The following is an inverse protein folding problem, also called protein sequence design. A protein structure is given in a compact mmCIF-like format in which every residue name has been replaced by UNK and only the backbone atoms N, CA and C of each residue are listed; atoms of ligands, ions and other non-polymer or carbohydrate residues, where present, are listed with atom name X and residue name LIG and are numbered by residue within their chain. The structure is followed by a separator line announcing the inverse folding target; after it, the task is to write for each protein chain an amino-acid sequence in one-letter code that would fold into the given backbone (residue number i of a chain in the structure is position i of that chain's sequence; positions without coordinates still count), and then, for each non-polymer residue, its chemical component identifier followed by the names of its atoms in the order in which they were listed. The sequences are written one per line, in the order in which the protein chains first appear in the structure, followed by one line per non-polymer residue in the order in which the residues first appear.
data_IF_343107881637
#
_entry.id   IF_343107881637
#
_cell.length_a   1.000
_cell.length_b   1.000
_cell.length_c   1.000
_cell.angle_alpha   90.00
_cell.angle_beta   90.00
_cell.angle_gamma   90.00
#
_symmetry.space_group_name_H-M   'P 1'
#
loop_
_entity.id
_entity.type
_entity.pdbx_description
1 polymer ?
#
# COMPACT_ATOMS: atom_id res chain seq x y z
N UNK A 1 -9.46 -6.39 4.21
CA UNK A 1 -8.11 -7.29 3.87
C UNK A 1 -9.00 -8.86 3.99
N UNK A 2 -8.47 -9.92 2.65
CA UNK A 2 -9.16 -10.96 3.06
C UNK A 2 -8.97 -11.83 3.78
N UNK A 3 -7.78 -11.62 4.17
CA UNK A 3 -6.96 -12.76 5.29
C UNK A 3 -7.03 -12.10 6.39
N UNK A 4 -7.63 -11.48 6.80
CA UNK A 4 -7.79 -10.80 8.05
C UNK A 4 -8.53 -11.97 9.12
N UNK A 5 -8.87 -13.08 8.87
CA UNK A 5 -9.51 -13.89 9.49
C UNK A 5 -8.85 -15.43 9.34
N UNK A 6 -7.45 -15.24 9.06
CA UNK A 6 -6.63 -16.59 8.76
C UNK A 6 -5.39 -16.14 10.18
N UNK A 7 -5.70 -17.20 11.01
CA UNK A 7 -4.53 -17.48 12.34
C UNK A 7 -3.91 -18.63 11.90
N UNK A 8 -2.79 -18.92 12.63
CA UNK A 8 -2.03 -18.28 12.59
C UNK A 8 -1.46 -17.63 11.20
N UNK A 9 -0.73 -16.25 11.13
CA UNK A 9 0.31 -15.87 10.16
C UNK A 9 1.61 -17.24 9.57
N UNK A 10 1.73 -17.88 8.65
CA UNK A 10 2.36 -18.23 8.26
C UNK A 10 3.80 -17.61 7.82
N UNK A 11 4.80 -18.34 8.18
CA UNK A 11 6.04 -17.70 7.55
C UNK A 11 6.83 -18.50 7.02
N UNK A 12 7.60 -18.44 6.16
CA UNK A 12 8.77 -18.90 5.50
C UNK A 12 9.75 -18.93 6.10
N UNK A 13 10.73 -19.90 5.97
CA UNK A 13 12.07 -19.58 6.88
C UNK A 13 12.66 -18.74 5.81
N UNK A 14 13.92 -18.05 6.29
CA UNK A 14 14.86 -16.85 5.79
C UNK A 14 15.45 -17.90 4.85
N UNK A 15 16.19 -19.29 4.85
CA UNK A 15 16.51 -20.32 4.23
C UNK A 15 16.03 -20.16 3.19
N UNK A 16 14.80 -20.90 3.23
CA UNK A 16 13.66 -21.05 2.26
C UNK A 16 13.82 -20.54 1.19
N UNK A 17 13.16 -18.52 1.83
CA UNK A 17 13.39 -17.53 0.48
C UNK A 17 14.71 -17.18 0.28
N UNK A 18 15.91 -17.27 0.74
CA UNK A 18 17.47 -17.20 0.14
C UNK A 18 17.44 -18.39 -1.15
N UNK A 19 17.02 -19.65 -1.19
CA UNK A 19 17.23 -20.59 -1.95
C UNK A 19 16.37 -20.08 -3.32
N UNK A 20 14.99 -19.24 -2.96
CA UNK A 20 14.24 -18.94 -3.81
C UNK A 20 14.69 -17.89 -4.79
N UNK A 21 15.27 -17.17 -4.16
CA UNK A 21 16.09 -15.81 -4.73
C UNK A 21 17.78 -16.07 -5.43
N UNK A 22 17.67 -16.91 -4.78
CA UNK A 22 18.94 -18.11 -5.90
C UNK A 22 18.85 -18.43 -7.12
N UNK A 23 17.46 -18.96 -7.01
CA UNK A 23 17.03 -19.30 -8.37
C UNK A 23 16.22 -18.00 -9.29
N UNK A 24 15.81 -17.57 -8.41
CA UNK A 24 15.26 -16.28 -9.26
C UNK A 24 16.08 -15.39 -10.00
N UNK A 25 17.59 -15.28 -9.00
CA UNK A 25 18.72 -14.43 -9.64
C UNK A 25 19.35 -14.82 -11.00
N UNK A 26 19.74 -16.49 -10.37
CA UNK A 26 19.81 -17.38 -11.57
C UNK A 26 19.54 -17.36 -12.79
N UNK A 27 18.13 -17.20 -13.00
CA UNK A 27 17.26 -16.70 -13.86
C UNK A 27 17.35 -15.61 -14.91
N UNK A 28 18.15 -14.83 -14.27
CA UNK A 28 18.21 -13.54 -14.39
C UNK A 28 16.86 -12.36 -14.25
N UNK A 29 16.24 -12.73 -13.55
CA UNK A 29 14.79 -11.92 -12.62
C UNK A 29 15.28 -10.36 -12.18
N UNK A 30 15.28 -9.19 -12.47
CA UNK A 30 15.73 -8.03 -11.87
C UNK A 30 14.90 -7.59 -10.88
N UNK A 31 12.92 -8.04 -10.96
CA UNK A 31 12.59 -7.50 -10.41
C UNK A 31 11.49 -8.28 -9.73
N UNK A 32 11.44 -7.94 -8.32
CA UNK A 32 10.81 -9.40 -7.47
C UNK A 32 9.55 -8.30 -6.70
N UNK A 33 8.25 -8.49 -6.83
CA UNK A 33 7.46 -8.19 -6.26
C UNK A 33 7.03 -9.25 -5.09
N UNK A 34 7.15 -8.33 -3.71
CA UNK A 34 6.70 -9.82 -2.79
C UNK A 34 5.60 -9.30 -2.53
N UNK A 35 4.63 -10.28 -2.10
CA UNK A 35 3.40 -10.13 -1.90
C UNK A 35 3.36 -10.40 -0.15
N UNK A 36 3.35 -10.14 0.53
CA UNK A 36 3.08 -10.03 2.01
C UNK A 36 2.33 -8.53 2.20
N UNK A 37 1.49 -8.62 2.49
CA UNK A 37 0.57 -7.27 2.54
C UNK A 37 0.82 -6.30 3.43
N UNK A 38 1.93 -6.62 4.98
CA UNK A 38 2.42 -5.36 5.75
C UNK A 38 3.56 -6.32 6.09
N UNK A 39 4.40 -5.60 4.90
CA UNK A 39 5.96 -6.43 5.40
C UNK A 39 6.88 -6.06 6.52
N UNK A 40 6.70 -4.98 7.01
CA UNK A 40 6.89 -4.45 8.26
C UNK A 40 6.06 -4.47 9.47
N UNK A 41 5.10 -5.72 9.31
CA UNK A 41 4.15 -6.23 10.41
C UNK A 41 5.26 -6.45 11.80
N UNK A 42 6.43 -7.35 11.55
CA UNK A 42 7.05 -7.47 12.41
C UNK A 42 8.38 -7.15 12.09
N UNK A 43 8.74 -5.92 12.78
CA UNK A 43 10.15 -5.39 12.16
C UNK A 43 11.36 -6.44 12.59
N UNK A 44 11.16 -6.84 13.38
CA UNK A 44 12.84 -7.78 13.42
C UNK A 44 12.43 -8.91 12.04
N UNK A 45 11.91 -9.18 11.76
CA UNK A 45 11.60 -10.13 10.61
C UNK A 45 11.74 -9.18 9.51
N UNK A 46 11.10 -8.25 9.44
CA UNK A 46 11.29 -6.98 8.26
C UNK A 46 12.93 -6.78 8.29
N UNK A 47 13.70 -6.07 9.13
CA UNK A 47 15.24 -6.25 9.20
C UNK A 47 15.93 -7.62 8.71
N UNK A 48 15.87 -8.91 8.71
CA UNK A 48 16.20 -9.89 8.49
C UNK A 48 15.88 -10.14 7.06
N UNK A 49 14.70 -10.01 6.42
CA UNK A 49 14.69 -9.68 5.04
C UNK A 49 15.38 -8.60 4.54
N UNK A 50 15.38 -7.83 5.09
CA UNK A 50 16.35 -6.20 4.20
C UNK A 50 17.91 -6.70 4.04
N UNK A 51 18.34 -7.39 5.09
CA UNK A 51 19.97 -7.90 4.65
C UNK A 51 19.60 -9.08 3.83
N UNK A 52 18.88 -9.72 3.73
CA UNK A 52 18.63 -10.66 3.05
C UNK A 52 18.90 -10.13 1.21
N UNK A 53 17.77 -9.26 1.14
CA UNK A 53 18.10 -8.75 0.04
C UNK A 53 19.04 -7.92 -0.61
N UNK A 54 19.84 -7.71 0.52
CA UNK A 54 21.21 -6.91 -0.10
C UNK A 54 22.11 -7.71 -0.64
N UNK A 55 22.15 -9.38 -0.24
CA UNK A 55 22.90 -10.17 -1.00
C UNK A 55 22.27 -10.42 -2.27
N UNK A 56 21.46 -9.72 -2.93
CA UNK A 56 21.16 -9.94 -4.50
C UNK A 56 21.09 -8.05 -5.05
N UNK A 57 21.74 -7.43 -4.01
CA UNK A 57 21.67 -5.73 -5.09
C UNK A 57 23.63 -6.32 -5.49
N UNK A 58 23.20 -5.37 -6.75
CA UNK A 58 22.56 -4.26 -7.75
C UNK A 58 21.53 -5.32 -8.66
N UNK A 59 21.85 -6.78 -8.34
CA UNK A 59 20.89 -7.44 -9.54
C UNK A 59 19.48 -8.02 -9.61
N UNK A 60 19.19 -7.50 -8.23
CA UNK A 60 17.54 -7.77 -7.91
C UNK A 60 16.68 -6.30 -7.48
N UNK A 61 15.50 -5.59 -7.84
CA UNK A 61 15.28 -5.21 -7.21
C UNK A 61 13.75 -5.05 -6.53
N UNK A 62 13.31 -5.13 -5.09
CA UNK A 62 11.98 -5.39 -4.36
C UNK A 62 11.27 -4.52 -4.44
N UNK A 63 9.98 -4.81 -4.68
CA UNK A 63 9.18 -3.74 -4.68
C UNK A 63 8.08 -4.56 -3.21
N UNK A 64 7.58 -3.63 -2.04
CA UNK A 64 7.37 -4.08 -0.88
C UNK A 64 6.02 -2.95 -0.67
N UNK A 65 5.46 -3.94 0.08
CA UNK A 65 4.21 -3.26 0.68
C UNK A 65 4.15 -3.04 1.82
N UNK A 66 4.25 -1.64 2.25
CA UNK A 66 4.87 -1.23 3.86
C UNK A 66 3.68 -0.12 4.49
N UNK A 67 3.49 -0.20 5.87
CA UNK A 67 2.34 0.40 6.29
C UNK A 67 3.01 1.50 7.06
N UNK A 68 3.06 2.50 6.88
CA UNK A 68 3.86 3.55 7.71
C UNK A 68 3.70 3.83 8.96
N UNK A 69 2.47 3.87 9.11
CA UNK A 69 2.37 4.09 10.76
C UNK A 69 3.10 2.59 11.61
N UNK A 70 3.58 1.83 11.36
CA UNK A 70 4.46 0.45 12.24
C UNK A 70 5.98 0.58 11.45
N UNK A 71 6.05 1.97 11.31
CA UNK A 71 7.93 2.48 10.95
C UNK A 71 8.44 2.59 12.31
N UNK A 72 9.37 1.25 13.07
CA UNK A 72 9.93 1.55 14.36
C UNK A 72 11.32 2.73 14.05
N UNK A 73 11.65 3.18 14.70
CA UNK A 73 13.08 4.34 14.66
C UNK A 73 14.00 3.07 14.03
N UNK A 74 13.72 2.20 14.58
CA UNK A 74 15.43 1.13 14.52
C UNK A 74 14.92 0.31 12.36
N UNK A 75 14.00 0.46 12.31
CA UNK A 75 13.61 0.19 10.99
C UNK A 75 13.53 1.40 10.21
N UNK A 76 13.80 2.46 10.26
CA UNK A 76 13.97 3.63 9.34
C UNK A 76 15.63 4.09 9.42
N UNK A 77 15.93 4.22 10.57
CA UNK A 77 17.84 3.54 10.06
C UNK A 77 17.73 2.60 9.52
N UNK A 78 17.80 1.22 9.69
CA UNK A 78 18.03 0.43 8.65
C UNK A 78 17.51 0.82 7.07
N UNK A 79 16.33 1.22 6.94
CA UNK A 79 16.08 1.66 5.39
C UNK A 79 16.70 2.53 5.17
N UNK A 80 17.57 3.42 5.64
CA UNK A 80 18.19 4.83 5.77
C UNK A 80 19.68 4.62 5.05
N UNK A 81 19.74 3.38 5.44
CA UNK A 81 21.20 2.65 4.88
C UNK A 81 21.52 2.07 4.09
N UNK A 82 20.36 1.31 3.46
CA UNK A 82 19.87 0.58 2.02
C UNK A 82 20.89 1.20 1.05
N UNK A 83 21.48 0.64 0.14
CA UNK A 83 21.79 1.26 -1.01
C UNK A 83 20.54 1.57 -2.36
N UNK A 84 21.08 2.96 -3.36
CA UNK A 84 19.33 3.07 -4.16
C UNK A 84 19.50 1.90 -5.22
N UNK A 85 18.23 1.94 -5.67
CA UNK A 85 17.76 0.92 -6.39
C UNK A 85 17.43 -0.73 -6.04
N UNK A 86 17.47 -0.56 -4.25
CA UNK A 86 17.18 -1.73 -3.75
C UNK A 86 15.79 -1.75 -3.81
N UNK A 87 15.11 -1.46 -3.58
CA UNK A 87 13.53 -1.19 -2.79
C UNK A 87 12.64 -0.22 -3.61
N UNK A 88 11.96 -0.82 -4.07
CA UNK A 88 10.34 0.10 -4.29
C UNK A 88 9.37 -0.03 -3.21
N UNK A 89 9.27 1.01 -2.60
CA UNK A 89 8.35 0.73 -1.44
C UNK A 89 6.76 1.37 -2.22
N UNK A 90 5.17 0.93 -1.46
CA UNK A 90 4.36 1.14 -1.25
C UNK A 90 4.02 1.29 -0.43
N UNK A 91 3.39 2.49 0.06
CA UNK A 91 2.81 2.69 1.46
C UNK A 91 1.34 3.47 1.11
N UNK A 92 0.91 2.40 1.78
CA UNK A 92 -0.87 2.41 1.63
C UNK A 92 -1.40 3.48 2.78
N UNK A 93 -1.59 4.55 2.29
CA UNK A 93 -2.23 5.40 3.54
C UNK A 93 -3.61 4.93 3.39
N UNK A 94 -4.29 5.15 2.31
CA UNK A 94 -6.28 5.30 1.81
C UNK A 94 -6.71 5.86 1.58
N UNK A 95 -6.68 6.89 2.73
CA UNK A 95 -7.65 7.91 2.61
C UNK A 95 -6.58 9.10 3.84
N UNK A 96 -6.46 10.73 4.00
CA UNK A 96 -6.34 10.95 4.96
C UNK A 96 -7.80 11.53 5.96
N UNK A 97 -8.52 10.78 5.83
CA UNK A 97 -9.92 11.33 6.41
C UNK A 97 -10.01 10.20 7.91
N UNK A 98 -9.45 10.32 8.97
CA UNK A 98 -9.79 9.43 10.37
C UNK A 98 -11.11 8.80 10.30
N UNK A 99 -12.18 9.73 9.77
CA UNK A 99 -13.37 8.88 9.96
C UNK A 99 -13.72 7.91 8.55
N UNK A 100 -12.87 8.38 8.16
CA UNK A 100 -12.85 7.20 6.60
C UNK A 100 -11.65 5.92 7.24
N UNK A 101 -10.61 6.24 7.38
CA UNK A 101 -9.84 5.01 7.77
C UNK A 101 -10.36 4.23 9.29
N UNK A 102 -11.24 4.77 10.39
CA UNK A 102 -12.01 4.20 11.04
C UNK A 102 -13.09 3.29 10.41
N UNK A 103 -13.78 4.03 9.78
CA UNK A 103 -15.05 3.51 9.31
C UNK A 103 -14.39 2.17 8.63
N UNK A 104 -13.11 2.26 7.93
CA UNK A 104 -12.62 0.54 6.87
C UNK A 104 -11.75 0.15 7.95
N UNK A 105 -11.90 0.10 9.25
CA UNK A 105 -10.58 -0.38 10.00
C UNK A 105 -9.30 -0.89 9.48
N UNK A 106 -8.91 0.18 9.11
CA UNK A 106 -7.77 1.10 8.92
C UNK A 106 -6.94 0.95 10.11
N UNK A 107 -5.66 0.21 10.65
CA UNK A 107 -5.16 0.01 11.41
C UNK A 107 -4.04 1.64 11.92
N UNK A 108 -3.75 1.79 12.98
CA UNK A 108 -3.20 2.86 13.66
C UNK A 108 -3.61 4.19 13.41
N UNK A 109 -2.85 4.93 14.05
CA UNK A 109 -3.21 6.68 13.89
C UNK A 109 -2.91 7.25 12.37
N UNK A 110 -3.50 8.04 11.79
CA UNK A 110 -2.84 9.21 10.85
C UNK A 110 -1.80 9.54 10.71
N UNK A 111 -1.47 9.96 12.12
CA UNK A 111 -0.24 11.05 12.10
C UNK A 111 0.92 10.31 11.99
N UNK A 112 0.53 9.04 12.71
CA UNK A 112 1.97 8.21 12.58
C UNK A 112 1.99 7.72 11.51
N UNK A 113 0.82 7.54 10.57
CA UNK A 113 1.31 6.86 9.24
C UNK A 113 1.85 8.36 7.87
N UNK A 114 1.41 9.51 8.42
CA UNK A 114 1.98 10.68 7.92
C UNK A 114 3.35 11.09 7.83
N UNK A 115 3.62 10.89 9.23
CA UNK A 115 5.07 10.76 9.48
C UNK A 115 6.18 10.32 8.76
N UNK A 116 5.45 8.87 8.93
CA UNK A 116 6.14 7.60 8.42
C UNK A 116 6.48 7.42 7.00
N UNK A 117 5.19 7.97 6.32
CA UNK A 117 5.42 8.95 4.57
C UNK A 117 6.14 9.26 3.92
N UNK A 118 6.25 10.55 5.30
CA UNK A 118 7.13 11.92 4.80
C UNK A 118 8.52 11.31 5.10
N UNK A 119 8.67 10.95 6.32
CA UNK A 119 10.19 10.06 6.29
C UNK A 119 10.74 9.58 5.01
N UNK A 120 9.67 8.09 4.39
CA UNK A 120 9.93 7.50 3.48
C UNK A 120 10.33 8.49 2.27
N UNK A 121 9.24 9.21 1.89
CA UNK A 121 9.43 10.04 0.68
C UNK A 121 10.53 11.00 0.73
N UNK A 122 11.53 11.57 2.07
CA UNK A 122 12.28 11.91 2.08
C UNK A 122 14.01 11.14 2.03
N UNK A 123 13.81 9.90 1.64
CA UNK A 123 14.71 9.19 1.68
C UNK A 123 14.87 8.96 0.51
N UNK A 124 16.62 9.50 0.16
CA UNK A 124 17.21 9.84 -1.59
C UNK A 124 17.59 8.29 -1.99
N UNK A 125 17.46 7.64 -1.14
CA UNK A 125 17.63 5.64 -1.69
C UNK A 125 16.90 5.22 -2.01
N UNK A 126 15.70 5.75 -2.13
CA UNK A 126 13.91 4.61 -1.94
C UNK A 126 13.22 5.43 -2.81
N UNK A 127 12.66 4.66 -3.84
CA UNK A 127 11.84 5.03 -4.97
C UNK A 127 9.85 4.51 -4.01
N UNK A 128 9.30 5.87 -3.58
CA UNK A 128 8.15 5.68 -2.15
C UNK A 128 6.60 6.03 -3.58
N UNK A 129 6.14 5.19 -3.18
CA UNK A 129 4.61 5.23 -3.94
C UNK A 129 3.65 5.26 -3.25
N UNK A 130 2.99 6.28 -2.83
CA UNK A 130 1.99 6.48 -2.14
C UNK A 130 0.13 6.20 -2.25
N UNK A 131 -0.63 5.61 -2.07
CA UNK A 131 -2.00 4.77 -2.15
C UNK A 131 -2.58 5.37 -1.54
N UNK A 132 -3.81 6.09 -2.05
CA UNK A 132 -5.16 6.38 -1.80
C UNK A 132 -6.43 5.41 -2.30
N UNK A 133 -7.36 5.16 -2.15
CA UNK A 133 -8.38 4.37 -2.18
C UNK A 133 -9.88 5.35 -2.45
N UNK A 134 -10.25 5.54 -3.65
CA UNK A 134 -11.69 5.94 -4.03
C UNK A 134 -12.80 4.81 -3.95
N UNK A 135 -13.88 5.58 -3.14
CA UNK A 135 -15.35 4.64 -2.82
C UNK A 135 -14.87 4.31 -1.44
N UNK A 136 -14.28 4.60 -0.62
CA UNK A 136 -13.95 3.69 0.82
C UNK A 136 -15.21 4.48 1.17
N UNK A 137 -16.49 3.82 2.11
CA UNK A 137 -17.46 4.75 3.03
C UNK A 137 -16.57 5.85 3.75
N UNK A 138 -17.55 6.76 3.50
CA UNK A 138 -17.36 8.30 4.72
C UNK A 138 -16.56 9.39 3.52
N UNK A 139 -16.12 8.77 1.81
CA UNK A 139 -14.73 9.46 1.70
C UNK A 139 -16.05 10.56 0.30
N UNK A 140 -15.58 11.33 0.74
CA UNK A 140 -16.90 12.39 -0.90
C UNK A 140 -15.35 12.82 -1.81
N UNK A 141 -15.59 12.79 -3.14
CA UNK A 141 -14.73 12.99 -4.16
C UNK A 141 -13.95 14.37 -4.01
N UNK A 142 -14.75 15.57 -3.09
CA UNK A 142 -13.66 16.60 -2.91
C UNK A 142 -12.82 16.29 -2.14
N UNK A 143 -12.80 15.72 -1.00
CA UNK A 143 -11.61 15.54 -0.64
C UNK A 143 -10.72 13.99 -0.88
N UNK A 144 -11.09 13.66 -2.15
CA UNK A 144 -10.26 12.94 -2.36
C UNK A 144 -9.30 13.68 -3.07
N UNK A 145 -9.70 14.78 -3.72
CA UNK A 145 -8.76 16.19 -4.66
C UNK A 145 -8.12 16.40 -3.72
N UNK A 146 -8.70 16.89 -2.41
CA UNK A 146 -7.52 17.08 -1.58
C UNK A 146 -6.58 16.52 -1.06
N UNK A 147 -6.73 15.01 -0.88
CA UNK A 147 -5.71 14.48 -0.05
C UNK A 147 -4.74 13.93 -1.52
N UNK A 148 -5.35 13.81 -2.66
CA UNK A 148 -3.85 14.00 -3.58
C UNK A 148 -3.58 14.67 -3.67
N UNK A 149 -3.96 16.09 -3.65
CA UNK A 149 -2.94 17.57 -3.62
C UNK A 149 -1.74 17.43 -2.24
N UNK A 150 -2.63 17.21 -1.06
CA UNK A 150 -1.53 16.42 0.40
C UNK A 150 -0.20 15.89 -0.73
N UNK A 151 -0.49 14.64 -0.93
CA UNK A 151 0.59 14.24 -1.30
C UNK A 151 1.20 14.42 -2.14
N UNK A 152 0.64 15.35 -3.00
CA UNK A 152 1.53 15.92 -4.30
C UNK A 152 2.92 17.10 -3.31
N UNK A 153 2.20 17.47 -2.34
CA UNK A 153 3.54 18.17 -1.28
C UNK A 153 4.09 17.37 -0.59
N UNK A 154 4.38 16.37 -0.73
CA UNK A 154 5.12 15.45 0.34
C UNK A 154 6.18 14.66 -0.98
N UNK A 155 6.30 15.13 -2.30
CA UNK A 155 7.37 14.58 -2.91
C UNK A 155 7.39 13.37 -2.96
N UNK A 156 6.01 12.84 -3.08
CA UNK A 156 6.26 11.33 -2.98
C UNK A 156 6.81 11.05 -4.80
N UNK A 157 7.23 10.01 -5.32
CA UNK A 157 7.95 9.63 -6.34
C UNK A 157 6.77 9.00 -7.33
N UNK A 158 5.47 8.66 -6.66
CA UNK A 158 4.60 8.11 -7.41
C UNK A 158 3.31 8.17 -6.39
N UNK A 159 2.25 8.67 -6.63
CA UNK A 159 0.88 8.38 -6.24
C UNK A 159 -0.27 8.00 -6.87
N UNK A 160 -0.87 6.66 -6.70
CA UNK A 160 -1.53 5.69 -7.06
C UNK A 160 -3.20 6.06 -6.36
N UNK A 161 -4.03 6.67 -6.77
CA UNK A 161 -5.68 6.36 -6.56
C UNK A 161 -6.45 4.91 -6.95
N UNK A 162 -6.59 4.17 -6.64
CA UNK A 162 -6.95 3.07 -6.90
C UNK A 162 -8.44 3.17 -6.39
N UNK A 163 -9.58 2.14 -7.31
CA UNK A 163 -10.97 1.77 -7.26
C UNK A 163 -10.93 1.07 -6.36
N UNK A 164 -12.19 0.57 -5.28
CA UNK A 164 -11.99 0.21 -3.58
C UNK A 164 -12.97 -1.09 -4.54
N UNK A 165 -12.45 -2.06 -4.24
CA UNK A 165 -12.69 -3.77 -4.62
C UNK A 165 -13.57 -4.58 -3.30
N UNK A 166 -15.02 -4.81 -3.71
CA UNK A 166 -15.16 -5.71 -2.46
C UNK A 166 -14.90 -7.21 -2.89
N UNK A 167 -13.79 -7.46 -2.58
CA UNK A 167 -13.27 -8.65 -2.44
C UNK A 167 -13.94 -10.10 -1.65
N UNK A 168 -14.54 -11.00 -2.27
CA UNK A 168 -14.88 -12.16 -1.21
C UNK A 168 -14.44 -12.42 -0.33
N UNK A 169 -15.25 -12.71 0.68
CA UNK A 169 -14.47 -13.16 2.36
C UNK A 169 -14.34 -11.51 3.18
N UNK A 170 -14.35 -10.36 2.41
CA UNK A 170 -13.88 -9.71 3.23
C UNK A 170 -15.06 -9.09 4.13
N UNK A 171 -14.85 -8.62 5.22
CA UNK A 171 -15.70 -7.81 6.06
C UNK A 171 -16.01 -6.91 5.13
N UNK A 172 -15.98 -5.81 4.64
CA UNK A 172 -16.93 -4.71 3.92
C UNK A 172 -17.64 -5.43 3.40
N UNK A 173 -17.58 -6.17 2.24
CA UNK A 173 -18.29 -7.17 1.33
C UNK A 173 -19.44 -7.70 2.27
N UNK A 174 -19.09 -8.65 3.27
CA UNK A 174 -20.40 -8.97 4.15
C UNK A 174 -21.48 -7.72 4.20
N UNK A 175 -21.03 -6.43 4.80
CA UNK A 175 -21.12 -5.32 5.60
C UNK A 175 -21.74 -4.07 4.25
N UNK A 176 -22.11 -4.49 3.46
CA UNK A 176 -21.92 -3.88 1.87
C UNK A 176 -23.14 -2.98 1.90
N UNK A 177 -24.43 -3.29 2.24
CA UNK A 177 -25.35 -2.78 2.39
C UNK A 177 -25.82 -2.04 3.76
N UNK A 178 -25.34 -2.54 4.63
CA UNK A 178 -25.14 -1.47 6.10
C UNK A 178 -24.04 -0.35 5.52
N UNK A 179 -23.27 -0.33 4.83
CA UNK A 179 -22.32 0.49 4.17
C UNK A 179 -22.74 1.79 3.47
N UNK A 180 -23.95 0.92 2.70
CA UNK A 180 -24.25 1.56 1.51
C UNK A 180 -23.29 1.26 -0.07
N UNK A 181 -22.36 0.34 0.28
CA UNK A 181 -21.91 0.39 -0.85
C UNK A 181 -22.63 -0.50 -2.25
N UNK A 182 -22.69 -0.06 -2.99
CA UNK A 182 -23.35 -0.60 -4.49
C UNK A 182 -21.79 -1.19 -5.43
N UNK A 183 -22.01 -2.64 -5.72
CA UNK A 183 -20.35 -2.65 -6.12
C UNK A 183 -20.87 -3.71 -7.59
N UNK A 184 -19.85 -4.27 -8.27
CA UNK A 184 -20.31 -5.28 -9.57
C UNK A 184 -20.22 -6.56 -9.08
N UNK A 185 -20.98 -7.70 -9.15
CA UNK A 185 -20.61 -9.06 -8.23
C UNK A 185 -20.21 -9.38 -9.60
N UNK A 186 -19.46 -8.90 -10.19
CA UNK A 186 -18.60 -9.53 -11.43
C UNK A 186 -17.34 -9.22 -11.04
N UNK A 187 -15.55 -9.83 -11.48
CA UNK A 187 -14.39 -9.64 -11.07
C UNK A 187 -14.22 -8.47 -12.08
N UNK A 188 -14.16 -7.48 -11.65
CA UNK A 188 -12.84 -7.28 -10.15
C UNK A 188 -13.87 -6.27 -8.72
N UNK A 189 -14.91 -6.85 -8.71
CA UNK A 189 -15.90 -6.71 -7.73
C UNK A 189 -15.73 -5.14 -7.13
N UNK A 190 -15.45 -4.29 -8.49
CA UNK A 190 -15.21 -2.72 -8.25
C UNK A 190 -16.49 -2.22 -7.45
N UNK A 191 -16.52 -0.79 -6.62
CA UNK A 191 -17.26 -0.11 -6.19
C UNK A 191 -17.66 0.62 -7.03
N UNK A 192 -19.38 0.82 -7.01
CA UNK A 192 -20.21 1.73 -8.06
C UNK A 192 -20.43 2.93 -7.54
N UNK A 193 -20.97 3.05 -6.45
CA UNK A 193 -21.49 3.95 -5.66
C UNK A 193 -21.20 3.38 -4.07
N UNK A 194 -20.93 5.08 -3.13
CA UNK A 194 -21.47 4.41 -2.02
C UNK A 194 -22.32 5.81 -1.82
N UNK A 195 -22.82 5.86 -0.04
CA UNK A 195 -23.88 6.62 0.15
C UNK A 195 -22.95 8.48 0.01
N UNK A 196 -21.87 8.49 -0.22
CA UNK A 196 -20.87 9.67 -0.29
C UNK A 196 -20.55 10.23 -1.57
N UNK A 197 -20.49 8.88 -2.52
CA UNK A 197 -19.84 9.31 -3.83
C UNK A 197 -21.02 8.40 -5.00
N UNK A 198 -21.22 9.46 -5.81
CA UNK A 198 -22.20 8.56 -7.00
C UNK A 198 -21.36 7.93 -7.96
N UNK A 199 -21.97 7.46 -9.01
CA UNK A 199 -21.31 6.76 -9.66
C UNK A 199 -20.60 7.28 -10.82
N UNK A 200 -20.56 9.18 -10.90
CA UNK A 200 -20.35 9.88 -12.25
C UNK A 200 -19.38 10.45 -10.85
N UNK A 201 -19.31 10.53 -9.86
CA UNK A 201 -18.21 11.07 -9.50
C UNK A 201 -17.04 10.14 -8.94
N UNK A 202 -17.27 8.53 -9.23
CA UNK A 202 -15.91 8.06 -8.83
C UNK A 202 -16.06 8.16 -10.55
N UNK A 203 -16.18 7.84 -11.43
CA UNK A 203 -15.65 7.68 -12.86
C UNK A 203 -14.58 9.54 -12.91
N UNK A 204 -15.17 10.45 -12.45
CA UNK A 204 -13.80 11.48 -12.45
C UNK A 204 -12.92 11.34 -11.24
N UNK A 205 -12.79 10.46 -10.07
CA UNK A 205 -11.70 9.87 -9.27
C UNK A 205 -11.23 9.35 -10.37
N UNK A 206 -12.03 7.98 -11.30
CA UNK A 206 -10.96 7.43 -12.31
C UNK A 206 -10.01 7.87 -13.49
N UNK A 207 -10.91 9.33 -13.72
CA UNK A 207 -9.74 10.14 -14.69
C UNK A 207 -9.16 10.67 -14.03
N UNK A 208 -8.91 10.91 -12.85
CA UNK A 208 -8.04 11.48 -12.13
C UNK A 208 -6.97 10.18 -11.48
N UNK A 209 -6.79 9.25 -11.56
CA UNK A 209 -6.30 8.23 -11.28
C UNK A 209 -5.60 8.30 -12.74
N UNK A 210 -5.67 8.18 -13.72
CA UNK A 210 -5.29 8.20 -15.47
C UNK A 210 -4.15 9.51 -15.85
N UNK A 211 -4.47 10.47 -14.56
CA UNK A 211 -3.44 12.04 -15.03
C UNK A 211 -2.98 11.53 -13.95
N UNK A 212 -2.58 10.89 -12.81
CA UNK A 212 -1.62 10.60 -12.22
C UNK A 212 -0.81 9.70 -12.33
N UNK A 213 -1.27 8.82 -12.84
CA UNK A 213 -0.15 7.33 -13.80
C UNK A 213 0.24 8.21 -14.75
N UNK A 214 0.34 9.13 -15.62
CA UNK A 214 0.30 9.71 -16.59
C UNK A 214 1.56 11.04 -16.92
N UNK A 215 1.01 11.49 -15.56
CA UNK A 215 1.69 13.07 -15.43
C UNK A 215 2.82 13.11 -14.13
N UNK A 216 2.28 12.42 -12.85
CA UNK A 216 2.94 12.04 -11.70
C UNK A 216 3.91 10.95 -11.07
#
# INVERSE_FOLDING_TARGET
CVSGGEKPVRTLSIESIRERLQLIHAHGIKNVRVLDRTFNYNPRRAKELLRLFLEFHPDIRFHLEIHPALLSEELKEELSLLPKGLLHLEAGIQSLREPVLEKSRRMGKLSDALDGLRFLCALPNMETHADLIAGLPLYHLHEIFEDVRTFAGYAAGEIQLESLKLLPGTEMRRRAEELGIKYSPLPPYEVLQTHEISVSELQTARQLSRLLDGFY
#
